data_IF_717887678347
#
_entry.id   IF_717887678347
#
_cell.length_a   1.000
_cell.length_b   1.000
_cell.length_c   1.000
_cell.angle_alpha   90.00
_cell.angle_beta   90.00
_cell.angle_gamma   90.00
#
_symmetry.space_group_name_H-M   'P 1'
#
loop_
_entity.id
_entity.type
_entity.pdbx_description
1 polymer ?
#
# COMPACT_ATOMS: atom_id res chain seq x y z
N UNK A 1 -18.87 1.89 -12.21
CA UNK A 1 -18.25 0.54 -10.76
C UNK A 1 -17.72 1.51 -9.64
N UNK A 2 -18.93 2.34 -8.45
CA UNK A 2 -18.02 2.86 -7.61
C UNK A 2 -18.54 2.85 -6.83
N UNK A 3 -18.68 1.83 -5.92
CA UNK A 3 -19.01 1.48 -4.88
C UNK A 3 -18.29 2.40 -3.35
N UNK A 4 -19.21 3.03 -2.30
CA UNK A 4 -18.57 3.75 -1.63
C UNK A 4 -17.90 2.52 -0.77
N UNK A 5 -16.59 2.10 -0.34
CA UNK A 5 -15.93 1.96 0.56
C UNK A 5 -16.49 2.56 1.78
N UNK A 6 -17.39 2.03 3.01
CA UNK A 6 -17.60 2.63 4.12
C UNK A 6 -16.23 2.02 5.25
N UNK A 7 -15.50 3.07 5.85
CA UNK A 7 -14.41 2.11 6.28
C UNK A 7 -15.02 3.20 7.50
N UNK A 8 -15.78 2.02 8.33
CA UNK A 8 -15.67 2.46 9.55
C UNK A 8 -14.35 2.93 10.62
N UNK A 9 -14.69 4.28 11.01
CA UNK A 9 -13.96 4.96 12.02
C UNK A 9 -12.04 4.80 11.78
N UNK A 10 -11.92 5.47 10.78
CA UNK A 10 -10.87 6.66 10.54
C UNK A 10 -11.30 7.95 10.64
N UNK A 11 -10.85 8.38 12.00
CA UNK A 11 -10.58 9.63 12.64
C UNK A 11 -9.44 10.35 11.60
N UNK A 12 -9.85 11.23 11.00
CA UNK A 12 -9.23 12.68 10.30
C UNK A 12 -7.98 12.94 10.98
N UNK A 13 -7.00 11.95 11.60
CA UNK A 13 -5.37 12.40 11.99
C UNK A 13 -4.95 13.27 10.66
N UNK A 14 -4.61 14.46 10.78
CA UNK A 14 -3.70 15.17 9.65
C UNK A 14 -2.54 14.93 10.52
N UNK A 15 -2.09 13.43 10.77
CA UNK A 15 -0.85 12.61 10.99
C UNK A 15 -0.12 12.54 9.07
N UNK A 16 1.26 13.52 9.59
CA UNK A 16 2.57 13.34 8.33
C UNK A 16 2.10 11.69 7.89
N UNK A 17 2.41 11.15 6.61
CA UNK A 17 2.81 9.97 6.68
C UNK A 17 4.10 9.83 7.59
N UNK A 18 4.53 8.79 8.60
CA UNK A 18 4.94 8.61 9.52
C UNK A 18 6.54 8.82 8.55
N UNK A 19 7.12 9.64 9.19
CA UNK A 19 8.98 9.52 8.92
C UNK A 19 9.41 8.54 9.15
N UNK A 20 10.04 7.58 8.63
CA UNK A 20 10.33 6.20 8.82
C UNK A 20 11.71 6.57 9.52
N UNK A 21 12.48 7.75 9.61
CA UNK A 21 13.56 8.24 9.77
C UNK A 21 13.53 7.76 11.43
N UNK A 22 14.41 7.29 11.20
CA UNK A 22 14.65 7.36 13.38
C UNK A 22 13.62 5.88 13.92
N UNK A 23 13.28 5.24 13.02
CA UNK A 23 12.40 3.59 13.42
C UNK A 23 14.12 2.85 13.53
N UNK A 24 13.63 2.27 15.05
CA UNK A 24 14.29 0.87 15.57
C UNK A 24 14.26 0.08 14.56
N UNK A 25 15.44 -0.94 14.64
CA UNK A 25 16.17 -1.77 13.83
C UNK A 25 14.42 -3.33 14.36
N UNK A 26 13.59 -3.48 15.15
CA UNK A 26 13.26 -3.83 15.78
C UNK A 26 11.16 -3.59 14.84
N UNK A 27 11.23 -2.06 14.63
CA UNK A 27 10.18 -1.58 14.46
C UNK A 27 9.93 -1.58 12.47
N UNK A 28 11.57 -1.37 11.99
CA UNK A 28 11.57 -2.00 10.61
C UNK A 28 11.30 -3.14 10.57
N UNK A 29 11.66 -4.16 11.37
CA UNK A 29 11.01 -5.64 10.96
C UNK A 29 9.80 -6.05 11.15
N UNK A 30 8.98 -5.44 12.15
CA UNK A 30 8.08 -5.61 12.24
C UNK A 30 6.81 -4.90 11.02
N UNK A 31 7.62 -4.14 10.72
CA UNK A 31 6.65 -3.40 8.92
C UNK A 31 6.75 -3.94 7.97
N UNK A 32 7.81 -4.84 8.00
CA UNK A 32 8.56 -5.73 6.57
C UNK A 32 7.58 -6.76 6.98
N UNK A 33 7.63 -7.20 8.19
CA UNK A 33 6.71 -8.74 8.28
C UNK A 33 5.14 -8.07 7.97
N UNK A 34 4.76 -7.02 8.42
CA UNK A 34 3.62 -6.50 7.99
C UNK A 34 3.13 -6.96 6.77
N UNK A 35 3.87 -6.12 5.50
CA UNK A 35 4.24 -5.66 4.13
C UNK A 35 4.31 -7.17 3.38
N UNK A 36 5.34 -8.23 4.16
CA UNK A 36 5.55 -9.48 3.70
C UNK A 36 3.88 -10.45 3.82
N UNK A 37 3.07 -10.29 4.78
CA UNK A 37 2.43 -10.65 4.68
C UNK A 37 1.28 -10.99 4.22
N UNK A 38 0.66 -8.88 4.13
CA UNK A 38 -0.09 -8.56 3.23
C UNK A 38 0.22 -9.21 1.52
N UNK A 39 1.49 -9.33 0.62
CA UNK A 39 1.83 -9.34 -0.24
C UNK A 39 1.24 -11.04 -0.44
N UNK A 40 1.71 -11.96 0.49
CA UNK A 40 1.35 -13.26 0.54
C UNK A 40 0.08 -13.77 0.56
N UNK A 41 -0.70 -12.48 1.18
CA UNK A 41 -2.44 -13.23 0.98
C UNK A 41 -2.69 -12.61 0.11
N UNK A 42 -2.56 -11.41 -0.93
CA UNK A 42 -2.57 -10.92 -1.92
C UNK A 42 -2.09 -11.84 -3.20
N UNK A 43 -1.22 -12.65 -2.92
CA UNK A 43 -0.77 -13.23 -4.25
C UNK A 43 -1.31 -14.59 -3.70
N UNK A 44 -1.80 -15.37 -2.49
CA UNK A 44 -2.50 -16.80 -2.29
C UNK A 44 -3.90 -16.29 -3.36
N UNK A 45 -4.73 -14.88 -2.75
CA UNK A 45 -6.18 -14.68 -3.42
C UNK A 45 -6.06 -14.70 -4.89
N UNK A 46 -4.79 -14.08 -5.17
CA UNK A 46 -4.46 -13.67 -6.99
C UNK A 46 -4.16 -15.38 -7.89
N UNK A 47 -3.73 -16.63 -6.86
CA UNK A 47 -3.66 -17.60 -7.50
C UNK A 47 -4.98 -18.51 -7.36
N UNK A 48 -5.33 -18.68 -6.34
CA UNK A 48 -7.05 -18.87 -6.00
C UNK A 48 -8.12 -18.56 -6.98
N UNK A 49 -8.51 -17.14 -7.59
CA UNK A 49 -8.89 -16.15 -8.19
C UNK A 49 -8.52 -16.66 -9.65
N UNK A 50 -7.35 -16.98 -9.68
CA UNK A 50 -6.70 -17.09 -11.62
C UNK A 50 -7.46 -15.67 -12.13
N UNK A 51 -7.03 -14.64 -11.65
CA UNK A 51 -7.22 -13.25 -11.56
C UNK A 51 -6.29 -12.04 -10.81
N UNK A 52 -4.82 -12.31 -11.04
CA UNK A 52 -4.12 -11.65 -10.50
C UNK A 52 -4.11 -9.75 -10.78
N UNK A 53 -4.46 -9.43 -11.84
CA UNK A 53 -5.21 -8.11 -11.92
C UNK A 53 -6.03 -8.01 -11.69
N UNK A 54 -7.13 -8.24 -11.28
CA UNK A 54 -8.26 -7.56 -10.72
C UNK A 54 -7.95 -7.49 -9.07
N UNK A 55 -7.35 -8.49 -8.41
CA UNK A 55 -6.90 -8.63 -7.16
C UNK A 55 -5.74 -7.40 -6.85
N UNK A 56 -5.19 -7.15 -7.58
CA UNK A 56 -4.07 -5.85 -7.83
C UNK A 56 -5.12 -4.63 -7.33
N UNK A 57 -5.90 -4.39 -8.60
CA UNK A 57 -6.86 -3.41 -8.89
C UNK A 57 -7.67 -3.51 -7.38
N UNK A 58 -8.24 -4.21 -6.88
CA UNK A 58 -8.90 -4.01 -5.47
C UNK A 58 -8.13 -3.80 -4.59
N UNK A 59 -6.73 -4.29 -4.66
CA UNK A 59 -5.76 -3.79 -3.52
C UNK A 59 -5.48 -2.32 -3.17
N UNK A 60 -5.15 -2.12 -4.58
CA UNK A 60 -4.58 -0.69 -4.88
C UNK A 60 -5.82 -0.03 -4.57
N UNK A 61 -7.26 0.00 -5.07
CA UNK A 61 -8.04 0.64 -4.41
C UNK A 61 -8.67 0.78 -3.03
N UNK A 62 -8.64 0.08 -2.56
CA UNK A 62 -8.81 -0.32 -0.83
C UNK A 62 -7.46 0.34 -0.16
N UNK A 63 -6.04 0.72 -0.64
CA UNK A 63 -5.44 0.78 0.43
C UNK A 63 -5.12 2.48 0.19
N UNK A 64 -5.51 2.61 -1.42
CA UNK A 64 -5.40 4.55 -1.33
C UNK A 64 -6.40 5.27 -0.84
N UNK A 65 -8.06 4.32 -0.96
CA UNK A 65 -8.74 5.15 -0.41
C UNK A 65 -8.78 5.48 1.34
N UNK A 66 -8.13 4.38 1.87
CA UNK A 66 -7.82 3.90 3.84
C UNK A 66 -6.71 4.72 3.40
N UNK A 67 -6.00 5.51 2.55
CA UNK A 67 -4.80 6.28 3.55
C UNK A 67 -5.18 7.02 2.81
N UNK A 68 -6.18 7.99 1.59
CA UNK A 68 -6.84 9.09 1.54
C UNK A 68 -7.70 9.42 2.89
N UNK A 69 -8.24 8.75 3.66
CA UNK A 69 -9.49 8.45 4.72
C UNK A 69 -7.86 9.08 6.36
N UNK A 70 -7.01 8.45 6.37
CA UNK A 70 -5.99 8.74 6.93
C UNK A 70 -5.30 9.36 7.45
N UNK A 71 -4.44 9.85 6.16
CA UNK A 71 -3.47 10.88 5.92
C UNK A 71 -3.80 12.31 4.80
N UNK A 72 -4.88 11.90 3.98
CA UNK A 72 -5.47 13.41 3.20
C UNK A 72 -4.62 12.99 1.37
N UNK A 73 -5.22 13.58 0.98
CA UNK A 73 -4.84 13.85 -0.58
C UNK A 73 -3.78 14.06 -1.12
N UNK A 74 -2.93 14.81 0.19
CA UNK A 74 -1.01 14.79 -0.57
C UNK A 74 -0.11 13.74 -0.06
N UNK A 75 0.00 13.37 1.43
CA UNK A 75 0.23 12.06 1.29
C UNK A 75 -0.05 10.92 0.51
N UNK A 76 -1.12 10.56 0.40
CA UNK A 76 -1.37 9.54 -0.64
C UNK A 76 -0.84 9.91 -1.90
N UNK A 77 -1.28 10.60 -2.64
CA UNK A 77 -0.62 10.78 -3.73
C UNK A 77 1.36 10.65 -3.88
N UNK A 78 1.64 11.50 -2.72
CA UNK A 78 3.31 11.20 -2.82
C UNK A 78 3.47 9.61 -2.41
N UNK A 79 3.09 8.77 -1.49
CA UNK A 79 3.27 7.30 -1.49
C UNK A 79 2.84 6.86 -2.69
N UNK A 80 1.32 7.11 -3.61
CA UNK A 80 1.42 6.41 -4.68
C UNK A 80 2.59 6.87 -5.51
N UNK A 81 2.82 7.79 -5.90
CA UNK A 81 4.14 8.53 -6.88
C UNK A 81 5.23 7.70 -6.03
N UNK A 82 5.98 6.92 -5.10
CA UNK A 82 7.55 6.19 -4.62
C UNK A 82 6.61 4.79 -4.86
N UNK A 83 5.50 4.53 -4.82
CA UNK A 83 5.24 3.02 -5.42
C UNK A 83 5.68 2.93 -6.87
N UNK A 84 4.90 4.02 -7.61
CA UNK A 84 5.90 3.67 -9.26
C UNK A 84 7.20 4.01 -9.06
N UNK A 85 7.28 4.85 -8.56
CA UNK A 85 9.30 5.16 -8.63
C UNK A 85 10.04 3.60 -8.36
N UNK A 86 9.47 2.75 -7.43
CA UNK A 86 10.39 2.06 -6.82
C UNK A 86 9.98 0.47 -8.25
N UNK A 87 8.74 0.65 -8.74
CA UNK A 87 8.58 -0.39 -9.72
C UNK A 87 9.58 -0.49 -10.85
N UNK A 88 9.65 0.95 -11.22
CA UNK A 88 10.15 1.67 -12.62
C UNK A 88 11.78 1.19 -12.08
N UNK A 89 12.34 1.58 -10.99
CA UNK A 89 13.81 1.04 -10.49
C UNK A 89 13.87 -0.28 -10.45
N UNK A 90 12.99 -1.01 -10.07
CA UNK A 90 13.23 -2.64 -9.81
C UNK A 90 13.20 -3.23 -11.35
N UNK A 91 12.06 -2.74 -12.55
CA UNK A 91 12.39 -2.91 -13.55
C UNK A 91 13.78 -2.78 -14.29
N UNK A 92 14.21 -1.63 -14.38
CA UNK A 92 15.46 -1.06 -14.88
C UNK A 92 16.51 -1.98 -13.83
N UNK A 93 16.83 -2.41 -12.82
CA UNK A 93 17.41 -3.09 -12.50
C UNK A 93 17.13 -4.24 -12.65
N UNK A 94 16.49 -5.30 -13.38
CA UNK A 94 16.25 -6.18 -14.25
C UNK A 94 16.45 -6.68 -15.10
N UNK A 95 16.77 -5.09 -16.13
CA UNK A 95 17.02 -5.07 -17.72
C UNK A 95 18.56 -4.95 -17.68
N UNK A 96 19.40 -5.18 -16.44
CA UNK A 96 20.97 -4.55 -16.76
C UNK A 96 21.53 -5.65 -16.21
#
# INVERSE_FOLDING_TARGET
MGEIIYLPNAMRENRPLEDHTGLTLNEVQRLEAIRDNVEALLNMVAGIRRDPESVAYAAARFGLMRMYYLHGRAATMSFAGRCIDTAEMAEDLSKG
#
